data_IF_334966672144
#
_entry.id   IF_334966672144
#
_cell.length_a   1.000
_cell.length_b   1.000
_cell.length_c   1.000
_cell.angle_alpha   90.00
_cell.angle_beta   90.00
_cell.angle_gamma   90.00
#
_symmetry.space_group_name_H-M   'P 1'
#
loop_
_entity.id
_entity.type
_entity.pdbx_description
1 polymer ?
#
# COMPACT_ATOMS: atom_id res chain seq x y z
N UNK A 1 27.66 7.57 -1.89
CA UNK A 1 27.52 7.00 -3.03
C UNK A 1 28.22 6.41 -3.59
N UNK A 2 27.81 5.64 -3.61
CA UNK A 2 28.34 4.57 -4.57
C UNK A 2 28.53 4.92 -6.36
N UNK A 3 29.06 4.61 -7.67
CA UNK A 3 28.40 4.57 -8.68
C UNK A 3 27.41 4.10 -8.89
N UNK A 4 27.39 3.02 -8.64
CA UNK A 4 25.61 2.12 -8.92
C UNK A 4 24.58 3.11 -8.52
N UNK A 5 24.93 3.97 -7.51
CA UNK A 5 23.93 4.22 -6.63
C UNK A 5 23.63 5.69 -7.45
N UNK A 6 24.80 6.35 -7.83
CA UNK A 6 24.52 7.38 -8.95
C UNK A 6 24.06 6.89 -10.13
N UNK A 7 24.11 6.02 -11.02
CA UNK A 7 23.61 5.27 -12.20
C UNK A 7 22.04 5.22 -11.96
N UNK A 8 21.57 4.47 -10.69
CA UNK A 8 20.13 4.91 -10.23
C UNK A 8 19.23 6.17 -10.09
N UNK A 9 20.13 6.81 -9.43
CA UNK A 9 19.66 8.75 -8.95
C UNK A 9 19.40 9.25 -10.87
N UNK A 10 20.58 9.11 -11.30
CA UNK A 10 20.22 9.81 -13.23
C UNK A 10 19.44 8.96 -13.45
N UNK A 11 18.84 7.32 -13.50
CA UNK A 11 17.67 7.00 -14.45
C UNK A 11 16.46 7.18 -13.58
N UNK A 12 16.28 7.67 -12.54
CA UNK A 12 14.98 7.89 -12.15
C UNK A 12 14.92 9.44 -12.05
N UNK A 13 15.90 10.22 -12.14
CA UNK A 13 15.76 11.79 -12.70
C UNK A 13 15.66 12.18 -13.82
N UNK A 14 15.97 10.85 -14.39
CA UNK A 14 15.41 11.18 -16.31
C UNK A 14 14.12 10.61 -16.30
N UNK A 15 13.28 10.29 -15.24
CA UNK A 15 12.16 9.84 -16.04
C UNK A 15 11.86 8.37 -15.79
N UNK A 16 12.78 7.79 -15.69
CA UNK A 16 13.01 6.05 -15.77
C UNK A 16 12.16 4.94 -14.86
N UNK A 17 11.03 4.03 -14.81
CA UNK A 17 10.29 3.61 -14.39
C UNK A 17 11.23 2.30 -13.45
N UNK A 18 11.39 2.02 -12.24
CA UNK A 18 12.15 1.35 -11.65
C UNK A 18 11.06 0.34 -11.03
N UNK A 19 11.24 -1.53 -12.26
CA UNK A 19 10.85 -2.27 -11.78
C UNK A 19 11.20 -2.92 -10.33
N UNK A 20 10.37 -3.92 -9.75
CA UNK A 20 10.83 -4.64 -8.30
C UNK A 20 11.93 -5.54 -8.96
N UNK A 21 11.83 -6.13 -9.46
CA UNK A 21 13.45 -6.93 -10.32
C UNK A 21 14.69 -6.10 -10.44
N UNK A 22 14.16 -4.33 -10.50
CA UNK A 22 15.62 -4.07 -11.04
C UNK A 22 16.65 -3.74 -9.47
N UNK A 23 17.53 -3.82 -10.33
CA UNK A 23 18.40 -3.11 -8.79
C UNK A 23 18.01 -1.61 -8.40
N UNK A 24 17.78 -1.66 -7.02
CA UNK A 24 17.90 -0.50 -6.23
C UNK A 24 18.77 0.05 -5.04
N UNK A 25 19.16 0.43 -4.66
CA UNK A 25 19.55 0.69 -3.31
C UNK A 25 18.86 0.10 -2.33
N UNK A 26 19.27 -0.50 -1.15
CA UNK A 26 18.48 -0.93 -0.19
C UNK A 26 18.04 -0.17 1.23
N UNK A 27 18.54 0.67 1.15
CA UNK A 27 17.85 1.85 1.73
C UNK A 27 16.39 2.51 0.91
N UNK A 28 16.69 2.68 -0.08
CA UNK A 28 15.81 2.76 -0.76
C UNK A 28 14.50 2.07 -1.18
N UNK A 29 14.85 0.68 -1.13
CA UNK A 29 13.97 -0.23 -1.08
C UNK A 29 13.41 -0.80 0.32
N UNK A 30 14.05 -0.13 1.13
CA UNK A 30 13.29 -0.52 2.82
C UNK A 30 12.58 0.82 2.91
N UNK A 31 12.77 2.05 2.63
CA UNK A 31 11.80 3.18 2.57
C UNK A 31 10.73 3.24 1.81
N UNK A 32 10.60 2.65 0.51
CA UNK A 32 9.50 2.27 -0.67
C UNK A 32 8.55 1.16 0.36
N UNK A 33 9.01 0.23 0.77
CA UNK A 33 8.12 -1.06 1.60
C UNK A 33 7.65 -0.29 2.45
N UNK A 34 8.65 0.14 3.26
CA UNK A 34 7.19 1.19 4.67
C UNK A 34 6.94 2.33 4.24
N UNK A 35 6.69 3.08 3.32
CA UNK A 35 5.79 3.75 2.51
C UNK A 35 4.76 3.24 1.82
N UNK A 36 4.96 1.90 1.23
CA UNK A 36 3.81 1.80 0.25
C UNK A 36 2.97 1.05 1.84
N UNK A 37 3.31 0.32 2.03
CA UNK A 37 2.60 -0.56 3.51
C UNK A 37 2.19 0.46 4.51
N UNK A 38 2.36 1.53 4.83
CA UNK A 38 1.64 2.20 5.77
C UNK A 38 0.61 3.03 4.37
N UNK A 39 0.74 2.66 3.32
CA UNK A 39 -0.38 3.25 2.49
C UNK A 39 -1.58 2.16 2.26
N UNK A 40 -1.48 0.99 2.34
CA UNK A 40 -2.38 -0.12 2.41
C UNK A 40 -2.86 -0.46 3.64
N UNK A 41 -2.24 -0.10 4.89
CA UNK A 41 -2.51 -0.11 6.19
C UNK A 41 -3.81 0.94 6.48
N UNK A 42 -3.61 2.12 5.79
CA UNK A 42 -4.29 3.58 5.72
C UNK A 42 -5.63 2.88 5.16
N UNK A 43 -5.46 2.37 3.75
CA UNK A 43 -6.66 1.75 3.13
C UNK A 43 -7.74 1.25 4.23
N UNK A 44 -7.10 -0.07 4.97
CA UNK A 44 -7.34 -0.72 5.70
C UNK A 44 -7.84 -0.54 7.05
N UNK A 45 -7.00 0.22 7.43
CA UNK A 45 -7.65 1.14 8.85
C UNK A 45 -8.98 1.97 8.45
N UNK A 46 -8.62 2.83 7.35
CA UNK A 46 -10.32 3.50 6.88
C UNK A 46 -11.15 3.06 6.52
N UNK A 47 -11.60 1.40 6.46
CA UNK A 47 -13.04 0.86 6.10
C UNK A 47 -13.24 0.54 7.83
N UNK A 48 -12.67 0.55 8.79
CA UNK A 48 -13.13 0.59 10.00
C UNK A 48 -14.00 1.45 10.85
N UNK A 49 -13.77 2.62 10.46
CA UNK A 49 -15.29 3.76 11.22
C UNK A 49 -16.05 3.76 10.32
N UNK A 50 -15.74 3.75 8.80
CA UNK A 50 -16.91 3.61 7.87
C UNK A 50 -18.01 2.59 7.80
N UNK A 51 -17.26 1.50 8.19
CA UNK A 51 -18.08 -0.16 7.98
C UNK A 51 -19.40 -0.04 9.34
N UNK A 52 -19.02 0.51 10.46
CA UNK A 52 -19.83 0.92 11.93
C UNK A 52 -20.92 1.32 10.92
N UNK A 53 -20.91 2.57 9.93
CA UNK A 53 -22.26 3.21 9.46
C UNK A 53 -23.51 2.46 8.53
N UNK A 54 -22.47 1.60 7.97
CA UNK A 54 -23.12 0.41 6.81
C UNK A 54 -24.66 0.18 7.26
N UNK A 55 -24.57 -0.09 8.66
CA UNK A 55 -26.24 -0.48 8.93
C UNK A 55 -27.01 0.04 9.79
N UNK A 56 -26.17 1.62 9.56
CA UNK A 56 -27.05 3.11 9.77
C UNK A 56 -27.36 4.05 9.21
N UNK A 57 -26.94 3.53 7.86
CA UNK A 57 -26.97 4.54 6.58
C UNK A 57 -28.75 4.45 6.27
N UNK A 58 -29.02 5.89 6.20
CA UNK A 58 -30.18 6.20 6.46
C UNK A 58 -31.12 5.81 4.91
N UNK A 59 -30.93 5.48 3.95
CA UNK A 59 -31.41 5.50 3.11
C UNK A 59 -30.99 3.61 2.14
N UNK A 60 -31.36 2.82 1.94
CA UNK A 60 -30.79 1.69 1.17
C UNK A 60 -30.05 2.34 0.09
N UNK A 61 -30.07 3.43 -0.51
CA UNK A 61 -28.66 3.80 -1.65
C UNK A 61 -27.89 4.06 -0.82
N UNK A 62 -28.09 4.90 -0.06
CA UNK A 62 -26.83 5.22 1.00
C UNK A 62 -25.99 3.79 1.25
N UNK A 63 -27.04 3.07 1.98
CA UNK A 63 -26.39 1.83 2.39
C UNK A 63 -25.43 0.98 1.25
N UNK A 64 -26.08 0.73 0.18
CA UNK A 64 -25.41 -0.07 -1.52
C UNK A 64 -23.85 0.76 -1.43
N UNK A 65 -23.85 2.76 -1.57
CA UNK A 65 -22.67 3.17 -1.90
C UNK A 65 -21.54 2.58 -0.85
N UNK A 66 -22.12 3.03 0.56
CA UNK A 66 -21.08 2.96 1.67
C UNK A 66 -20.56 1.31 1.61
N UNK A 67 -21.24 0.30 1.21
CA UNK A 67 -20.78 -0.66 1.07
C UNK A 67 -19.54 -1.15 0.18
N UNK A 68 -19.99 -0.48 -0.92
CA UNK A 68 -19.37 -0.52 -2.15
C UNK A 68 -18.12 0.03 -1.96
N UNK A 69 -18.10 1.63 -1.49
CA UNK A 69 -16.80 2.24 -1.33
C UNK A 69 -15.95 1.24 -0.28
N UNK A 70 -16.62 0.73 1.39
CA UNK A 70 -15.51 -0.22 2.03
C UNK A 70 -15.50 -1.40 1.11
N UNK A 71 -15.71 -2.03 0.24
CA UNK A 71 -15.23 -3.28 -0.53
C UNK A 71 -14.28 -2.59 -1.95
N UNK A 72 -14.21 -1.14 -2.08
CA UNK A 72 -13.05 -0.80 -2.61
C UNK A 72 -12.09 -0.81 -1.91
N UNK A 73 -11.85 -0.15 -0.92
CA UNK A 73 -10.83 -0.03 -0.02
C UNK A 73 -10.18 -0.95 0.27
N UNK A 74 -11.07 -1.94 0.85
CA UNK A 74 -10.26 -3.35 1.00
C UNK A 74 -9.82 -4.05 0.00
N UNK A 75 -10.47 -3.89 -1.37
CA UNK A 75 -9.50 -4.10 -2.36
C UNK A 75 -8.11 -3.62 -2.66
N UNK A 76 -8.19 -1.97 -2.77
CA UNK A 76 -6.97 -1.46 -2.66
C UNK A 76 -5.69 -1.59 -1.81
N UNK A 77 -6.11 -1.92 -0.19
CA UNK A 77 -5.84 -2.40 0.84
C UNK A 77 -4.52 -3.67 0.15
N UNK A 78 -5.38 -4.65 -0.37
CA UNK A 78 -4.99 -5.78 -1.22
C UNK A 78 -3.85 -5.95 -1.80
N UNK A 79 -4.65 -4.96 -3.34
CA UNK A 79 -3.49 -4.46 -4.29
C UNK A 79 -2.53 -4.22 -3.82
N UNK A 80 -1.89 -3.36 -2.94
CA UNK A 80 -1.10 -2.01 -2.15
C UNK A 80 0.00 -3.40 -1.56
N UNK A 81 -0.54 -4.54 -0.86
CA UNK A 81 0.36 -5.48 -0.41
C UNK A 81 0.61 -6.32 -1.33
N UNK A 82 0.29 -6.53 -1.98
CA UNK A 82 0.95 -7.19 -3.39
C UNK A 82 1.81 -6.41 -3.93
N UNK A 83 1.87 -5.43 -4.13
CA UNK A 83 3.10 -4.55 -4.37
C UNK A 83 4.19 -4.77 -3.68
N UNK A 84 4.00 -4.73 -2.18
CA UNK A 84 5.10 -5.02 -0.92
C UNK A 84 5.74 -5.98 -1.38
N UNK A 85 4.58 -7.07 -1.39
CA UNK A 85 5.05 -8.81 -1.55
C UNK A 85 6.20 -8.75 -2.56
N UNK A 86 6.10 -7.93 -4.12
CA UNK A 86 6.73 -7.67 -5.19
C UNK A 86 8.01 -7.38 -4.53
N UNK A 87 8.22 -6.51 -3.90
CA UNK A 87 9.42 -5.68 -3.11
C UNK A 87 10.10 -6.59 -2.06
N UNK A 88 9.64 -7.63 -1.49
CA UNK A 88 10.16 -8.60 -0.82
C UNK A 88 9.64 -9.17 0.70
N UNK A 89 8.50 -8.26 1.08
CA UNK A 89 7.91 -8.33 2.31
C UNK A 89 6.49 -9.19 2.53
N UNK A 90 6.37 -10.22 3.00
CA UNK A 90 5.05 -10.81 2.71
C UNK A 90 3.90 -9.83 3.32
N UNK A 91 2.34 -10.44 2.76
CA UNK A 91 1.72 -9.59 3.25
C UNK A 91 1.14 -9.68 4.33
N UNK A 92 1.14 -10.93 5.00
CA UNK A 92 0.89 -11.07 6.33
C UNK A 92 2.17 -10.73 7.88
N UNK A 93 2.98 -10.89 7.16
CA UNK A 93 3.54 -9.77 7.76
C UNK A 93 3.37 -8.28 8.11
N UNK A 94 3.14 -7.61 6.67
CA UNK A 94 2.51 -6.57 6.86
C UNK A 94 1.00 -6.19 7.45
N UNK A 95 0.51 -6.88 7.78
CA UNK A 95 -1.04 -7.22 9.02
C UNK A 95 -0.29 -7.33 10.32
N UNK A 96 0.80 -8.42 10.48
CA UNK A 96 1.51 -8.29 11.72
C UNK A 96 2.15 -7.15 12.42
N UNK A 97 2.86 -6.57 11.63
CA UNK A 97 3.19 -5.43 11.64
C UNK A 97 2.65 -3.70 11.99
N UNK A 98 1.35 -4.30 11.61
CA UNK A 98 0.02 -2.94 12.00
C UNK A 98 -0.59 -3.47 12.92
N UNK A 99 -1.01 -4.37 13.55
CA UNK A 99 -1.26 -5.20 14.74
C UNK A 99 -0.54 -4.93 16.34
N UNK A 100 0.45 -5.39 15.81
CA UNK A 100 2.07 -5.08 16.94
C UNK A 100 2.26 -3.62 17.03
N UNK A 101 2.07 -2.69 16.22
CA UNK A 101 2.75 -1.24 16.56
C UNK A 101 3.98 -1.35 16.22
#
# INVERSE_FOLDING_TARGET
MTAREQEFLDYVQSGGQVETTDWMPDDYRAKLIKFIEMHGNSELMGVLPEREWILRAPTLQRKLALTAKVQDEVGHSQLIYRVVEDLGKPRSQCLEDLISG
#
